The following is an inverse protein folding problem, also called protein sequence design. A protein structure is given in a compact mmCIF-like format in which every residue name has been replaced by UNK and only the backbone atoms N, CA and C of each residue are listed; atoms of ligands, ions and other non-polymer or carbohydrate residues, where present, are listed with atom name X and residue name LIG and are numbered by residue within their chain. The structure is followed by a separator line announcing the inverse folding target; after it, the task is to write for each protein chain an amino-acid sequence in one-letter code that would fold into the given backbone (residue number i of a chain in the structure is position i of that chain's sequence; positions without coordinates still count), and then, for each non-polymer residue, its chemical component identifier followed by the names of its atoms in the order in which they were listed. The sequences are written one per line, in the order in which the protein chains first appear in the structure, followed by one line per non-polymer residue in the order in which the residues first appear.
data_IF_455797631940
#
_entry.id   IF_455797631940
#
_cell.length_a   1.000
_cell.length_b   1.000
_cell.length_c   1.000
_cell.angle_alpha   90.00
_cell.angle_beta   90.00
_cell.angle_gamma   90.00
#
_symmetry.space_group_name_H-M   'P 1'
#
loop_
_entity.id
_entity.type
_entity.pdbx_description
1 polymer ?
#
# COMPACT_ATOMS: atom_id res chain seq x y z
N UNK A 1 -14.41 -0.11 -6.03
CA UNK A 1 -12.98 -1.68 -5.75
C UNK A 1 -11.98 -0.91 -6.58
N UNK A 2 -10.97 -0.97 -6.53
CA UNK A 2 -10.04 -0.74 -7.54
C UNK A 2 -9.42 -1.99 -8.11
N UNK A 3 -9.29 -2.56 -9.17
CA UNK A 3 -9.07 -3.38 -9.64
C UNK A 3 -7.96 -4.35 -9.72
N UNK A 4 -6.52 -3.89 -9.36
CA UNK A 4 -4.95 -3.50 -8.77
C UNK A 4 -5.52 -4.09 -7.01
N UNK A 5 -5.90 -3.41 -6.32
CA UNK A 5 -6.48 -3.85 -4.71
C UNK A 5 -7.29 -4.78 -4.87
N UNK A 6 -8.16 -5.24 -5.84
CA UNK A 6 -8.82 -6.65 -5.64
C UNK A 6 -7.77 -7.66 -5.97
N UNK A 7 -6.61 -7.67 -6.79
CA UNK A 7 -5.96 -8.27 -7.56
C UNK A 7 -4.64 -8.61 -6.21
N UNK A 8 -4.09 -7.55 -5.88
CA UNK A 8 -3.61 -8.00 -4.74
C UNK A 8 -3.74 -8.56 -3.69
N UNK A 9 -4.86 -8.55 -2.67
CA UNK A 9 -5.80 -9.38 -2.32
C UNK A 9 -5.99 -11.08 -2.39
N UNK A 10 -5.89 -11.04 -3.82
CA UNK A 10 -5.97 -12.61 -4.52
C UNK A 10 -4.65 -13.26 -4.04
N UNK A 11 -3.42 -12.37 -4.35
CA UNK A 11 -2.29 -12.69 -4.59
C UNK A 11 -1.71 -12.71 -3.35
N UNK A 12 -1.99 -12.37 -2.18
CA UNK A 12 -1.58 -11.65 -0.92
C UNK A 12 -1.12 -13.01 0.00
N UNK A 13 -0.09 -13.60 0.09
CA UNK A 13 0.39 -15.20 0.24
C UNK A 13 0.51 -14.34 2.29
N UNK A 14 0.99 -13.76 2.54
CA UNK A 14 1.23 -13.33 3.75
C UNK A 14 -0.68 -13.05 4.80
N UNK A 15 -1.35 -12.65 3.86
CA UNK A 15 -2.84 -12.52 4.71
C UNK A 15 -2.67 -11.12 5.12
N UNK A 16 -2.16 -10.31 4.77
CA UNK A 16 -1.79 -8.96 5.58
C UNK A 16 -2.91 -8.32 4.99
N UNK A 17 -3.69 -7.12 5.75
CA UNK A 17 -4.93 -5.99 5.69
C UNK A 17 -4.15 -5.40 4.59
N UNK A 18 -5.39 -5.48 3.41
CA UNK A 18 -4.49 -4.11 2.52
C UNK A 18 -6.02 -3.22 2.23
N UNK A 19 -5.46 -2.02 2.09
CA UNK A 19 -6.40 -1.34 1.91
C UNK A 19 -7.23 -1.16 1.36
N UNK A 20 -8.65 -0.85 1.19
CA UNK A 20 -9.94 -0.36 0.36
C UNK A 20 -9.62 0.81 -0.39
N UNK A 21 -8.89 1.11 -0.82
CA UNK A 21 -8.21 2.37 -1.74
C UNK A 21 -8.74 3.00 -2.93
N UNK A 22 -9.22 4.04 -3.25
CA UNK A 22 -9.05 4.51 -5.00
C UNK A 22 -8.00 5.99 -5.14
N UNK A 23 -7.97 5.80 -6.44
CA UNK A 23 -6.68 6.37 -7.03
C UNK A 23 -7.91 8.23 -7.05
N UNK A 24 -7.76 9.02 -6.31
CA UNK A 24 -8.44 10.07 -6.24
C UNK A 24 -9.04 10.42 -4.91
N UNK A 25 -8.84 9.53 -3.75
CA UNK A 25 -9.68 9.39 -3.06
C UNK A 25 -8.77 10.01 -1.69
N UNK A 26 -9.57 10.89 -1.00
CA UNK A 26 -8.78 11.21 0.08
C UNK A 26 -9.43 10.88 1.54
N UNK A 27 -8.14 11.13 1.97
CA UNK A 27 -7.98 9.85 3.31
C UNK A 27 -7.14 10.07 4.42
N UNK A 28 -7.27 10.01 5.61
CA UNK A 28 -6.16 9.49 6.65
C UNK A 28 -5.22 8.98 6.62
N UNK A 29 -3.95 9.28 6.75
CA UNK A 29 -2.78 8.32 6.72
C UNK A 29 -3.10 7.18 7.30
N UNK A 30 -3.79 7.31 8.49
CA UNK A 30 -4.23 5.86 9.06
C UNK A 30 -5.55 4.93 8.38
N UNK A 31 -5.66 5.47 6.97
CA UNK A 31 -6.59 3.97 6.42
C UNK A 31 -5.33 3.65 5.40
N UNK A 32 -4.20 3.94 5.62
CA UNK A 32 -3.07 3.29 4.57
C UNK A 32 -1.71 2.80 5.39
N UNK A 33 -1.69 3.25 6.52
CA UNK A 33 -0.27 2.91 7.04
C UNK A 33 -1.31 2.87 8.70
N UNK A 34 -0.40 1.61 9.09
CA UNK A 34 -0.55 1.47 10.58
C UNK A 34 0.16 2.11 11.65
N UNK A 35 1.07 2.63 11.18
CA UNK A 35 2.04 3.19 11.84
C UNK A 35 3.21 2.54 12.50
N UNK A 36 3.84 1.49 11.91
CA UNK A 36 5.02 1.05 12.12
C UNK A 36 6.40 1.63 11.11
N UNK A 37 6.82 1.58 11.56
CA UNK A 37 8.19 2.23 10.73
C UNK A 37 8.34 3.68 10.70
N UNK A 38 9.04 4.21 9.68
CA UNK A 38 9.66 5.45 9.39
C UNK A 38 7.34 5.81 8.62
N UNK A 39 7.44 7.71 9.40
CA UNK A 39 6.21 8.17 8.49
C UNK A 39 6.19 8.39 7.34
N UNK A 40 5.61 7.19 6.10
CA UNK A 40 5.47 7.62 4.65
C UNK A 40 5.34 9.22 4.21
N UNK A 41 5.91 9.62 3.47
CA UNK A 41 6.36 10.87 2.65
C UNK A 41 5.46 10.81 1.41
N UNK A 42 5.59 10.23 0.77
CA UNK A 42 5.35 9.85 -0.95
C UNK A 42 4.38 8.28 -0.82
N UNK A 43 4.61 7.41 -0.64
CA UNK A 43 4.24 6.43 -1.01
C UNK A 43 4.35 5.54 0.29
N UNK A 44 3.33 3.99 0.12
CA UNK A 44 3.49 3.26 1.08
C UNK A 44 3.56 1.81 0.73
N UNK A 45 3.92 0.84 0.38
CA UNK A 45 3.80 -0.33 -0.26
C UNK A 45 3.27 -2.01 1.15
N UNK A 46 2.71 -2.57 0.60
CA UNK A 46 2.98 -3.84 1.19
C UNK A 46 3.23 -5.17 0.38
N UNK A 47 4.45 -5.76 1.00
CA UNK A 47 5.10 -7.18 0.35
C UNK A 47 3.56 -8.13 0.13
N UNK A 48 3.28 -8.63 -0.82
CA UNK A 48 1.97 -9.13 -1.25
C UNK A 48 2.89 -11.09 -1.34
N UNK A 49 3.84 -11.21 -1.55
CA UNK A 49 4.56 -12.65 -2.37
C UNK A 49 5.90 -12.42 -2.05
N UNK A 50 6.69 -13.14 -1.42
CA UNK A 50 8.04 -13.53 -1.05
C UNK A 50 8.12 -14.73 -1.74
N UNK A 51 8.86 -14.81 -3.34
CA UNK A 51 9.51 -15.46 -3.42
C UNK A 51 10.94 -15.85 -3.84
N UNK A 52 11.72 -15.94 -2.87
CA UNK A 52 12.97 -16.50 -2.23
C UNK A 52 13.24 -17.99 -3.28
N UNK A 53 14.52 -17.99 -3.49
CA UNK A 53 14.80 -18.86 -4.37
C UNK A 53 14.56 -20.14 -3.62
N UNK A 54 13.87 -21.49 -4.10
CA UNK A 54 13.06 -22.91 -4.40
C UNK A 54 12.03 -22.66 -4.60
N UNK A 55 11.19 -22.94 -5.57
CA UNK A 55 11.34 -24.25 -6.41
C UNK A 55 10.55 -23.96 -7.98
N UNK A 56 11.38 -23.82 -8.92
CA UNK A 56 10.73 -23.85 -10.54
C UNK A 56 10.26 -22.80 -11.04
N UNK A 57 10.18 -21.89 -10.26
CA UNK A 57 9.88 -20.50 -11.27
C UNK A 57 10.30 -19.12 -10.39
N UNK A 58 10.98 -18.28 -11.68
CA UNK A 58 11.60 -16.84 -11.06
C UNK A 58 10.23 -16.24 -10.45
N UNK A 59 9.82 -16.21 -9.48
CA UNK A 59 8.91 -15.47 -9.07
C UNK A 59 9.58 -14.01 -8.33
N UNK A 60 9.19 -13.08 -9.14
CA UNK A 60 9.63 -11.60 -8.20
C UNK A 60 9.23 -11.65 -7.04
N UNK A 61 9.09 -10.75 -5.98
CA UNK A 61 8.94 -10.24 -5.11
C UNK A 61 7.86 -9.51 -5.42
N UNK A 62 6.70 -9.11 -5.12
CA UNK A 62 5.48 -8.51 -5.50
C UNK A 62 5.01 -7.42 -4.33
N UNK A 63 4.84 -6.23 -4.34
CA UNK A 63 4.51 -5.49 -3.85
C UNK A 63 3.01 -5.01 -4.21
N UNK A 64 2.25 -4.09 -3.32
CA UNK A 64 1.40 -3.11 -3.12
C UNK A 64 1.71 -1.82 -3.46
N UNK A 65 1.95 -1.09 -3.81
CA UNK A 65 2.33 0.32 -3.32
C UNK A 65 1.02 1.76 -3.95
N UNK A 66 1.01 1.96 -2.65
CA UNK A 66 -0.08 3.09 -2.94
C UNK A 66 0.56 4.57 -2.83
N UNK A 67 0.79 5.20 -4.01
CA UNK A 67 1.67 7.16 -4.01
C UNK A 67 0.42 7.57 -4.20
N UNK A 68 0.52 8.93 -3.18
CA UNK A 68 -0.35 9.83 -2.40
C UNK A 68 0.61 11.23 -2.37
N UNK A 69 0.21 12.20 -2.03
CA UNK A 69 0.35 14.00 -2.18
C UNK A 69 -0.28 13.94 -0.68
N UNK A 70 0.41 14.54 0.40
CA UNK A 70 -0.59 15.03 1.11
C UNK A 70 -1.06 16.53 0.91
N UNK A 71 -1.86 16.37 1.73
CA UNK A 71 -3.31 17.35 1.47
C UNK A 71 -3.08 18.33 2.79
N UNK A 72 -3.02 17.68 4.15
CA UNK A 72 -2.61 18.70 4.62
C UNK A 72 -1.99 18.12 6.11
N UNK A 73 -1.03 18.01 6.78
CA UNK A 73 0.20 17.87 7.31
C UNK A 73 -0.50 18.15 8.91
N UNK A 74 -0.91 16.95 9.94
CA UNK A 74 -0.81 17.18 11.30
C UNK A 74 -0.44 16.86 12.93
N UNK A 75 -0.33 17.27 13.29
CA UNK A 75 1.07 17.29 14.13
C UNK A 75 0.97 15.67 15.22
N UNK A 76 0.03 14.92 14.73
CA UNK A 76 -0.21 13.25 14.36
C UNK A 76 0.01 12.88 13.47
N UNK A 77 1.19 12.17 12.93
CA UNK A 77 1.27 11.71 11.48
C UNK A 77 0.21 10.43 10.95
N UNK A 78 -0.42 10.16 11.89
CA UNK A 78 -1.55 9.42 11.45
C UNK A 78 -3.11 9.71 11.25
N UNK A 79 -3.27 11.26 11.60
CA UNK A 79 -4.02 12.70 11.30
C UNK A 79 -3.90 13.01 10.21
N UNK A 80 -2.82 12.76 9.45
CA UNK A 80 -2.68 13.90 8.33
C UNK A 80 -3.62 13.39 6.74
N UNK A 81 -4.03 14.31 6.52
CA UNK A 81 -4.75 14.29 5.06
C UNK A 81 -4.13 13.62 3.94
N UNK A 82 -3.79 12.71 3.30
CA UNK A 82 -3.50 12.44 1.95
C UNK A 82 -4.44 12.24 1.08
N UNK A 83 -3.82 12.22 -0.30
CA UNK A 83 -5.00 11.87 -1.73
C UNK A 83 -4.16 10.83 -2.38
N UNK A 84 -4.47 9.78 -2.27
CA UNK A 84 -3.90 8.47 -3.61
C UNK A 84 -3.48 9.16 -4.28
N UNK A 85 -2.83 9.26 -5.56
CA UNK A 85 -2.74 9.85 -6.82
C UNK A 85 -2.60 8.51 -7.40
N UNK A 86 -1.71 6.92 -7.23
CA UNK A 86 -1.79 6.08 -8.34
C UNK A 86 -1.66 4.66 -7.20
N UNK A 87 -2.20 4.19 -7.46
CA UNK A 87 -1.97 2.73 -6.62
C UNK A 87 -1.22 1.16 -8.09
N UNK A 88 -0.15 1.05 -7.66
CA UNK A 88 0.61 0.04 -8.42
C UNK A 88 1.44 -1.47 -7.87
N UNK A 89 1.55 -1.97 -8.97
CA UNK A 89 2.17 -3.38 -8.34
C UNK A 89 3.55 -3.34 -9.16
N UNK A 90 4.98 -3.71 -7.64
CA UNK A 90 6.01 -3.04 -7.69
C UNK A 90 7.20 -4.40 -7.15
#
# INVERSE_FOLDING_TARGET
MNKIVEKAKKINKFQKYIPELEEGEIVELNDLWDGEGEVPEDSYSYLLTDNGENDDTYGYDININYVFEIIEEKKNPLDTVIKIIQIEFV
#
